data_IF_628244551369
#
_entry.id   IF_628244551369
#
_cell.length_a   1.000
_cell.length_b   1.000
_cell.length_c   1.000
_cell.angle_alpha   90.00
_cell.angle_beta   90.00
_cell.angle_gamma   90.00
#
_symmetry.space_group_name_H-M   'P 1'
#
loop_
_entity.id
_entity.type
_entity.pdbx_description
1 polymer ?
#
# COMPACT_ATOMS: atom_id res chain seq x y z
N UNK A 1 3.09 22.66 25.55
CA UNK A 1 4.64 22.39 25.68
C UNK A 1 4.83 22.05 24.25
N UNK A 2 6.01 22.41 23.45
CA UNK A 2 6.98 22.53 21.98
C UNK A 2 7.89 21.88 21.85
N UNK A 3 7.49 20.68 20.54
CA UNK A 3 8.12 20.05 20.34
C UNK A 3 8.87 20.45 19.03
N UNK A 4 9.71 19.68 18.42
CA UNK A 4 10.41 19.88 17.07
C UNK A 4 10.95 18.47 16.42
N UNK A 5 10.77 17.95 15.47
CA UNK A 5 11.57 16.81 14.44
C UNK A 5 11.91 17.90 13.43
N UNK A 6 13.59 17.66 13.34
CA UNK A 6 14.13 17.64 12.24
C UNK A 6 14.60 16.59 10.93
N UNK A 7 13.45 16.31 10.41
CA UNK A 7 14.10 15.32 9.44
C UNK A 7 13.51 15.68 7.35
N UNK A 8 14.63 16.16 7.34
CA UNK A 8 15.43 17.09 6.11
C UNK A 8 14.49 16.16 4.82
N UNK A 9 15.68 15.18 4.84
CA UNK A 9 15.88 14.44 3.62
C UNK A 9 16.00 12.92 3.31
N UNK A 10 16.02 12.69 2.41
CA UNK A 10 15.25 11.43 1.72
C UNK A 10 13.83 11.23 1.96
N UNK A 11 13.30 11.30 0.36
CA UNK A 11 11.70 10.83 1.13
C UNK A 11 11.23 9.80 1.28
N UNK A 12 11.20 8.40 1.07
CA UNK A 12 11.53 7.72 1.59
C UNK A 12 11.69 7.30 3.31
N UNK A 13 12.47 8.41 4.17
CA UNK A 13 12.98 8.51 4.96
C UNK A 13 12.12 9.23 5.98
N UNK A 14 11.63 10.19 5.03
CA UNK A 14 10.80 11.20 6.10
C UNK A 14 9.30 10.61 6.41
N UNK A 15 8.93 9.61 4.87
CA UNK A 15 7.27 9.09 4.95
C UNK A 15 8.11 7.97 6.63
N UNK A 16 9.13 7.23 6.49
CA UNK A 16 8.94 6.23 7.60
C UNK A 16 9.15 6.90 8.95
N UNK A 17 9.11 7.78 8.91
CA UNK A 17 9.30 9.20 10.37
C UNK A 17 8.34 9.36 10.33
N UNK A 18 6.77 8.67 10.29
CA UNK A 18 5.47 9.78 10.38
C UNK A 18 5.12 8.80 11.32
N UNK A 19 5.32 7.89 11.63
CA UNK A 19 4.55 7.59 12.68
C UNK A 19 5.35 8.32 14.49
N UNK A 20 6.62 8.66 14.44
CA UNK A 20 6.96 9.35 15.67
C UNK A 20 6.31 10.92 16.08
N UNK A 21 5.72 11.33 14.76
CA UNK A 21 3.91 12.16 14.94
C UNK A 21 3.29 11.66 15.63
N UNK A 22 2.73 10.67 15.61
CA UNK A 22 1.63 10.06 16.62
C UNK A 22 1.83 9.99 17.69
N UNK A 23 3.36 9.04 17.92
CA UNK A 23 3.65 8.47 19.08
C UNK A 23 3.78 10.04 20.05
N UNK A 24 4.93 10.59 19.52
CA UNK A 24 5.08 12.15 20.13
C UNK A 24 3.60 12.67 20.92
N UNK A 25 2.86 12.86 20.22
CA UNK A 25 0.99 13.44 20.28
C UNK A 25 0.69 12.48 21.28
N UNK A 26 0.84 11.00 21.76
CA UNK A 26 -0.08 9.89 22.14
C UNK A 26 0.68 10.09 23.54
N UNK A 27 2.17 10.36 23.54
CA UNK A 27 3.05 10.51 24.87
C UNK A 27 2.77 11.82 25.22
N UNK A 28 2.62 12.93 24.77
CA UNK A 28 2.22 14.33 24.93
C UNK A 28 0.97 15.10 24.17
N UNK A 29 -0.35 14.82 24.68
CA UNK A 29 -1.76 14.97 23.86
C UNK A 29 -1.49 16.52 23.29
N UNK A 30 -1.34 17.14 24.63
CA UNK A 30 -1.05 18.95 24.73
C UNK A 30 -0.46 19.61 23.87
N UNK A 31 0.82 18.89 23.23
CA UNK A 31 1.83 19.45 22.92
C UNK A 31 1.53 19.77 21.31
N UNK A 32 2.48 21.43 21.49
CA UNK A 32 2.90 21.59 19.54
C UNK A 32 3.29 20.69 19.07
N UNK A 33 3.62 20.08 17.95
CA UNK A 33 4.28 19.59 17.24
C UNK A 33 4.99 20.21 15.98
N UNK A 34 5.78 20.78 15.90
CA UNK A 34 6.42 21.49 14.73
C UNK A 34 7.49 20.26 14.07
N UNK A 35 7.43 20.16 13.02
CA UNK A 35 8.88 19.52 11.39
C UNK A 35 8.82 20.41 10.96
N UNK A 36 10.27 20.31 10.81
CA UNK A 36 11.00 21.12 9.94
C UNK A 36 11.77 19.81 8.90
N UNK A 37 11.95 19.85 7.82
CA UNK A 37 11.72 19.30 6.10
C UNK A 37 12.33 20.31 5.09
N UNK A 38 13.05 19.62 4.23
CA UNK A 38 13.52 20.31 2.68
C UNK A 38 12.00 20.56 2.09
N UNK A 39 12.00 21.36 1.21
CA UNK A 39 10.95 22.25 0.24
C UNK A 39 10.20 20.87 -0.97
N UNK A 40 10.79 20.15 -1.41
CA UNK A 40 10.29 18.62 -1.96
C UNK A 40 9.63 17.93 -0.71
N UNK A 41 10.08 17.45 0.43
CA UNK A 41 9.36 16.58 1.33
C UNK A 41 7.64 17.52 2.11
N UNK A 42 7.63 18.58 2.33
CA UNK A 42 6.49 19.35 2.66
C UNK A 42 5.34 18.77 2.40
N UNK A 43 5.33 18.23 0.84
CA UNK A 43 3.56 17.83 1.05
C UNK A 43 3.42 16.16 1.05
N UNK A 44 4.47 15.62 2.22
CA UNK A 44 3.91 14.38 2.63
C UNK A 44 3.61 14.21 4.22
N UNK A 45 3.70 15.75 4.58
CA UNK A 45 3.43 16.10 5.96
C UNK A 45 1.87 16.40 5.97
N UNK A 46 1.61 17.07 4.98
CA UNK A 46 0.80 18.06 4.99
C UNK A 46 -0.65 17.33 5.57
N UNK A 47 -1.20 18.03 5.57
CA UNK A 47 -2.83 17.12 6.60
C UNK A 47 -2.43 15.98 7.44
N UNK A 48 -1.66 15.92 7.91
CA UNK A 48 -1.61 15.34 8.95
C UNK A 48 -1.93 15.78 10.16
N UNK A 49 -2.77 14.93 10.82
CA UNK A 49 -3.47 15.43 12.32
C UNK A 49 -2.57 15.66 13.30
N UNK A 50 -1.08 15.14 13.51
CA UNK A 50 -0.25 14.92 14.42
C UNK A 50 0.86 15.94 14.39
N UNK A 51 0.59 17.09 13.41
CA UNK A 51 1.62 18.15 12.71
C UNK A 51 0.81 19.25 13.12
N UNK A 52 1.49 19.74 13.67
CA UNK A 52 0.76 21.73 14.43
C UNK A 52 1.17 22.29 12.85
N UNK A 53 2.06 22.34 12.74
CA UNK A 53 3.37 23.41 11.77
C UNK A 53 4.65 22.77 11.32
N UNK A 54 4.90 22.82 10.06
CA UNK A 54 6.17 22.69 9.31
C UNK A 54 6.56 23.88 8.89
N UNK A 55 7.71 23.71 8.64
CA UNK A 55 9.14 24.43 8.22
C UNK A 55 9.65 23.94 7.32
N UNK A 56 9.80 24.61 6.15
CA UNK A 56 10.87 24.97 5.05
C UNK A 56 12.37 24.83 5.80
N UNK A 57 13.58 23.93 5.33
CA UNK A 57 14.86 24.09 5.97
C UNK A 57 15.47 25.43 6.11
N UNK A 58 15.21 26.16 4.88
CA UNK A 58 15.39 27.35 4.43
C UNK A 58 14.96 28.22 5.05
N UNK A 59 13.76 28.33 5.84
CA UNK A 59 13.13 29.26 7.14
C UNK A 59 14.40 29.38 8.01
N UNK A 60 13.70 31.00 8.37
CA UNK A 60 14.71 31.17 9.81
C UNK A 60 13.77 30.47 11.09
N UNK A 61 14.37 30.09 11.79
CA UNK A 61 13.49 29.85 12.98
C UNK A 61 13.80 30.51 14.35
N UNK A 62 13.07 31.29 14.85
CA UNK A 62 13.14 32.02 15.84
C UNK A 62 12.78 31.41 17.45
N UNK A 63 11.93 30.21 17.18
CA UNK A 63 10.86 29.61 18.44
C UNK A 63 12.08 28.88 18.89
N UNK A 64 11.84 28.42 20.10
CA UNK A 64 12.62 27.99 21.40
C UNK A 64 11.15 26.47 21.86
N UNK A 65 12.20 25.51 21.75
CA UNK A 65 11.42 23.97 21.91
C UNK A 65 11.70 23.71 23.75
N UNK A 66 10.61 22.95 23.76
CA UNK A 66 11.13 22.12 25.47
C UNK A 66 11.93 20.84 24.82
N UNK A 67 11.31 19.84 23.57
CA UNK A 67 12.30 19.56 23.00
C UNK A 67 12.46 19.15 21.84
N UNK A 68 13.74 18.68 21.66
CA UNK A 68 14.09 18.32 19.84
C UNK A 68 14.72 17.14 19.98
N UNK A 69 13.95 16.91 18.45
CA UNK A 69 14.46 15.44 17.90
C UNK A 69 14.99 15.29 16.25
N UNK A 70 16.28 15.41 16.16
CA UNK A 70 16.68 15.32 15.26
C UNK A 70 17.01 13.76 14.45
N UNK A 71 16.56 13.28 13.32
CA UNK A 71 16.65 12.23 12.74
C UNK A 71 17.64 11.77 11.60
N UNK A 72 18.18 13.06 11.24
CA UNK A 72 19.29 13.21 10.05
C UNK A 72 20.35 13.51 10.55
N UNK A 73 21.71 13.04 10.10
CA UNK A 73 23.02 12.82 10.26
C UNK A 73 23.81 13.74 9.06
N UNK A 74 23.09 14.54 8.14
CA UNK A 74 23.63 15.19 7.12
C UNK A 74 24.10 17.10 7.83
N UNK A 75 25.04 17.83 7.09
CA UNK A 75 25.35 18.92 8.01
C UNK A 75 24.27 19.76 7.93
N UNK A 76 23.19 19.92 7.61
CA UNK A 76 22.18 20.86 7.46
C UNK A 76 21.48 20.31 8.64
N UNK A 77 21.13 19.20 8.78
CA UNK A 77 20.50 19.21 9.96
C UNK A 77 21.07 18.90 11.16
N UNK A 78 22.06 18.49 11.41
CA UNK A 78 23.40 18.76 12.51
C UNK A 78 23.28 20.47 13.08
N UNK A 79 23.41 20.96 11.71
CA UNK A 79 23.83 22.27 12.08
C UNK A 79 22.16 23.08 13.14
N UNK A 80 21.11 22.85 11.92
CA UNK A 80 19.96 22.96 12.42
C UNK A 80 19.81 22.24 14.33
N UNK A 81 20.00 21.28 14.62
CA UNK A 81 19.72 20.67 15.90
C UNK A 81 21.04 21.00 16.77
N UNK A 82 22.01 21.95 16.33
CA UNK A 82 23.02 22.54 17.25
C UNK A 82 22.45 23.77 17.59
N UNK A 83 21.89 24.73 17.11
CA UNK A 83 21.73 25.96 16.60
C UNK A 83 20.27 26.22 17.28
N UNK A 84 19.26 25.79 17.02
CA UNK A 84 17.92 25.90 17.58
C UNK A 84 18.24 25.52 19.01
N UNK A 85 17.61 26.59 19.71
CA UNK A 85 17.39 26.59 21.22
C UNK A 85 16.41 25.48 21.30
N UNK A 86 16.80 24.26 22.56
CA UNK A 86 15.77 23.46 23.10
C UNK A 86 16.39 23.46 24.29
N UNK A 87 15.45 22.99 25.72
CA UNK A 87 15.60 22.38 26.53
C UNK A 87 16.16 20.90 26.96
N UNK A 88 16.09 20.21 26.02
CA UNK A 88 15.66 19.06 26.06
C UNK A 88 16.35 18.28 24.04
N UNK A 89 17.33 17.83 24.40
CA UNK A 89 17.95 17.62 22.40
C UNK A 89 18.14 15.90 22.41
N UNK A 90 17.44 15.62 21.56
CA UNK A 90 17.68 13.89 20.92
C UNK A 90 17.85 13.64 19.62
N UNK A 91 18.90 12.17 19.17
CA UNK A 91 19.29 12.61 17.95
C UNK A 91 21.00 12.57 17.54
N UNK A 92 21.22 13.73 16.76
CA UNK A 92 22.21 13.70 15.81
C UNK A 92 22.65 15.28 16.21
N UNK A 93 23.59 15.90 16.13
CA UNK A 93 24.14 17.05 16.17
C UNK A 93 25.34 17.66 15.82
N UNK A 94 26.06 18.80 15.70
CA UNK A 94 27.42 18.97 14.74
C UNK A 94 28.19 19.02 16.22
N UNK A 95 29.22 18.12 16.17
CA UNK A 95 30.49 18.75 17.03
C UNK A 95 31.28 18.42 16.14
N UNK A 96 32.61 20.17 16.33
CA UNK A 96 33.41 20.76 15.89
C UNK A 96 33.55 19.96 14.17
N UNK A 97 32.35 20.35 13.35
CA UNK A 97 32.26 19.64 11.75
C UNK A 97 32.44 17.87 11.49
N UNK A 98 32.20 17.23 12.82
CA UNK A 98 32.01 15.81 12.96
C UNK A 98 30.00 15.45 13.63
N UNK A 99 29.86 14.80 12.87
CA UNK A 99 28.18 14.37 13.04
C UNK A 99 28.46 13.34 14.38
N UNK A 100 27.53 13.96 15.61
CA UNK A 100 28.18 13.10 17.29
C UNK A 100 26.43 13.09 17.90
N UNK A 101 25.87 12.21 18.54
CA UNK A 101 24.90 11.87 19.18
C UNK A 101 24.35 12.44 20.53
N UNK A 102 23.19 12.67 20.52
CA UNK A 102 23.24 13.40 21.77
C UNK A 102 22.72 12.03 22.94
N UNK A 103 22.17 10.86 22.62
CA UNK A 103 21.81 10.04 23.02
C UNK A 103 22.40 8.58 22.51
N UNK A 104 22.52 7.10 23.14
CA UNK A 104 22.72 6.33 23.51
C UNK A 104 21.47 5.66 21.83
N UNK A 105 20.66 5.79 22.11
CA UNK A 105 19.83 5.15 20.75
C UNK A 105 20.52 5.76 19.52
N UNK A 106 20.50 7.37 19.72
CA UNK A 106 21.02 7.65 18.07
C UNK A 106 22.34 7.45 17.63
N UNK A 107 23.67 7.46 18.94
CA UNK A 107 24.50 6.60 18.92
C UNK A 107 24.83 5.26 17.88
N UNK A 108 23.79 3.91 18.81
CA UNK A 108 23.70 3.09 18.10
C UNK A 108 23.25 2.90 16.63
N UNK A 109 22.02 3.64 16.25
CA UNK A 109 21.80 4.03 14.48
C UNK A 109 23.41 4.84 13.90
N UNK A 110 24.07 5.58 14.52
CA UNK A 110 25.26 6.11 13.87
C UNK A 110 26.06 4.95 13.69
N UNK A 111 26.30 3.90 14.59
CA UNK A 111 27.24 3.05 14.25
C UNK A 111 26.72 2.27 13.32
N UNK A 112 25.61 1.64 13.33
CA UNK A 112 24.80 1.11 11.96
C UNK A 112 25.51 1.45 10.70
N UNK A 113 26.00 3.06 10.71
CA UNK A 113 25.76 3.48 9.47
C UNK A 113 27.21 3.23 9.15
N UNK A 114 28.17 3.17 10.02
CA UNK A 114 29.70 3.24 10.19
C UNK A 114 30.65 1.75 10.61
N UNK A 115 29.92 0.91 10.79
CA UNK A 115 30.41 -0.70 11.29
C UNK A 115 29.81 -1.16 10.49
N UNK A 116 30.01 -2.09 9.38
CA UNK A 116 29.90 -3.10 8.30
C UNK A 116 29.03 -4.27 9.26
N UNK A 117 29.84 -4.88 10.16
CA UNK A 117 29.45 -5.71 10.70
C UNK A 117 28.27 -5.81 11.47
N UNK A 118 28.18 -4.81 12.30
CA UNK A 118 26.47 -4.14 12.90
C UNK A 118 25.84 -4.17 11.75
N UNK A 119 26.05 -3.35 10.95
CA UNK A 119 25.09 -3.12 9.71
C UNK A 119 24.01 -4.73 9.47
N UNK A 120 25.20 -5.56 9.25
CA UNK A 120 24.67 -6.83 8.89
C UNK A 120 23.96 -7.74 9.77
N UNK A 121 24.25 -7.39 11.09
CA UNK A 121 23.71 -8.46 12.33
C UNK A 121 22.81 -7.17 12.87
N UNK A 122 22.63 -6.35 12.43
CA UNK A 122 21.16 -5.93 12.82
C UNK A 122 19.76 -5.68 12.30
N UNK A 123 18.87 -6.52 13.22
CA UNK A 123 17.69 -6.80 12.53
C UNK A 123 16.76 -6.21 13.07
N UNK A 124 16.48 -5.04 13.78
CA UNK A 124 15.85 -3.99 13.82
C UNK A 124 15.39 -2.75 12.76
N UNK A 125 14.22 -2.72 13.00
CA UNK A 125 13.45 -1.87 11.56
C UNK A 125 14.18 -0.30 11.90
N UNK A 126 14.15 0.63 10.90
CA UNK A 126 14.36 2.12 11.01
C UNK A 126 13.29 2.85 12.16
N UNK A 127 12.18 2.12 11.85
CA UNK A 127 11.59 2.64 12.80
C UNK A 127 11.76 1.89 14.43
N UNK A 128 12.04 1.26 14.69
CA UNK A 128 12.52 0.75 15.84
C UNK A 128 13.46 1.24 16.24
N UNK A 129 14.75 2.04 15.61
CA UNK A 129 15.81 2.18 15.46
C UNK A 129 15.20 4.26 15.91
N UNK A 130 14.65 4.51 15.15
CA UNK A 130 14.12 5.99 15.31
C UNK A 130 13.38 6.14 16.61
N UNK A 131 12.35 5.27 16.98
CA UNK A 131 11.97 5.34 18.22
C UNK A 131 12.79 5.41 19.48
N UNK A 132 13.84 4.25 19.57
CA UNK A 132 15.34 4.27 20.07
C UNK A 132 15.96 5.81 20.39
N UNK A 133 16.18 6.07 19.15
CA UNK A 133 16.82 7.70 18.95
C UNK A 133 15.80 8.48 19.88
N UNK A 134 14.59 8.33 19.80
CA UNK A 134 13.39 9.40 20.20
C UNK A 134 13.55 9.23 21.85
N UNK A 135 13.73 8.03 22.94
CA UNK A 135 13.57 7.23 23.82
C UNK A 135 12.12 7.24 23.87
N UNK A 136 11.34 6.91 23.11
CA UNK A 136 9.94 6.11 23.04
C UNK A 136 9.80 4.82 22.58
N UNK A 137 8.93 4.23 23.48
CA UNK A 137 8.57 2.84 23.18
C UNK A 137 8.00 2.84 22.11
N UNK A 138 8.19 2.07 20.92
CA UNK A 138 7.73 1.75 19.35
C UNK A 138 6.80 0.36 19.83
N UNK A 139 5.36 0.49 19.19
CA UNK A 139 4.23 -0.03 20.01
C UNK A 139 3.72 -0.44 18.00
N UNK A 140 4.44 -0.60 16.88
CA UNK A 140 4.07 -0.57 15.52
C UNK A 140 2.78 0.46 15.10
N UNK A 141 3.30 1.96 15.57
CA UNK A 141 2.82 2.61 15.16
C UNK A 141 2.73 2.54 13.64
N UNK A 142 1.86 2.59 12.25
CA UNK A 142 2.03 2.56 10.86
C UNK A 142 2.00 4.01 10.61
N UNK A 143 3.06 3.87 9.44
CA UNK A 143 3.14 5.25 8.60
C UNK A 143 1.76 5.24 8.11
N UNK A 144 1.24 6.95 8.00
CA UNK A 144 0.34 7.60 7.18
C UNK A 144 0.24 8.30 6.50
N UNK A 145 -0.02 8.44 5.46
CA UNK A 145 0.06 9.97 4.54
C UNK A 145 -1.27 10.02 4.22
N UNK A 146 -1.64 11.22 4.70
CA UNK A 146 -3.01 11.74 4.31
C UNK A 146 -3.48 12.62 3.34
N UNK A 147 -4.47 11.65 2.33
CA UNK A 147 -4.52 12.68 0.77
C UNK A 147 -5.78 13.36 0.86
N UNK A 148 -5.75 14.61 0.42
CA UNK A 148 -7.01 14.95 0.05
C UNK A 148 -7.76 14.65 -0.67
N UNK A 149 -8.93 15.26 -1.06
CA UNK A 149 -10.05 14.79 -1.77
C UNK A 149 -9.69 15.31 -2.53
N UNK A 150 -9.30 16.17 -3.46
CA UNK A 150 -8.61 16.22 -4.61
C UNK A 150 -7.68 15.52 -5.15
N UNK A 151 -6.94 14.50 -4.41
CA UNK A 151 -5.87 13.94 -4.59
C UNK A 151 -6.32 12.60 -4.64
N UNK A 152 -7.17 11.93 -3.80
CA UNK A 152 -8.36 10.94 -4.07
C UNK A 152 -8.91 10.88 -5.09
N UNK A 153 -9.43 12.27 -5.84
CA UNK A 153 -9.66 12.55 -7.37
C UNK A 153 -9.08 12.51 -8.36
N UNK A 154 -7.87 12.86 -8.16
CA UNK A 154 -6.93 12.52 -9.53
C UNK A 154 -6.54 11.07 -9.49
N UNK A 155 -6.79 9.99 -8.48
CA UNK A 155 -6.67 8.53 -8.79
C UNK A 155 -7.61 8.17 -9.75
N UNK A 156 -8.95 8.48 -9.07
CA UNK A 156 -10.51 8.30 -9.57
C UNK A 156 -10.09 8.73 -11.18
N UNK A 157 -9.90 9.76 -11.84
CA UNK A 157 -10.02 10.27 -13.09
C UNK A 157 -8.82 9.82 -13.35
N UNK A 158 -7.85 9.68 -12.74
CA UNK A 158 -6.97 8.32 -13.92
C UNK A 158 -7.58 6.84 -14.32
N UNK A 159 -8.02 6.44 -13.06
CA UNK A 159 -8.87 5.13 -13.50
C UNK A 159 -9.64 5.37 -14.23
N UNK A 160 -10.61 5.85 -14.79
CA UNK A 160 -11.27 6.59 -15.65
C UNK A 160 -10.87 6.91 -17.08
N UNK A 161 -9.95 7.61 -17.27
CA UNK A 161 -9.09 8.02 -18.39
C UNK A 161 -8.35 6.99 -19.32
N UNK A 162 -7.85 5.96 -18.15
CA UNK A 162 -7.94 4.38 -18.75
C UNK A 162 -8.11 3.52 -19.02
N UNK A 163 -9.22 3.35 -18.30
CA UNK A 163 -10.52 2.25 -18.52
C UNK A 163 -9.98 1.71 -17.28
N UNK A 164 -9.50 2.01 -15.93
CA UNK A 164 -9.00 0.49 -15.52
C UNK A 164 -9.96 -0.21 -14.49
N UNK A 165 -11.14 -0.43 -14.92
CA UNK A 165 -12.03 -1.04 -14.38
C UNK A 165 -11.87 -2.87 -14.24
N UNK A 166 -12.88 -3.06 -13.19
CA UNK A 166 -13.10 -5.01 -12.90
C UNK A 166 -12.13 -5.69 -12.88
N UNK A 167 -10.69 -5.18 -13.08
CA UNK A 167 -9.48 -6.11 -12.86
C UNK A 167 -8.12 -5.14 -11.96
N UNK A 168 -7.65 -6.73 -11.27
CA UNK A 168 -6.50 -5.84 -10.26
C UNK A 168 -5.67 -5.04 -10.99
N UNK A 169 -5.26 -3.73 -9.96
CA UNK A 169 -4.38 -2.89 -10.58
C UNK A 169 -3.23 -2.92 -9.85
N UNK A 170 -2.23 -3.54 -10.60
CA UNK A 170 -0.38 -4.08 -10.21
C UNK A 170 0.07 -2.30 -10.68
N UNK A 171 0.53 -1.86 -9.89
CA UNK A 171 1.80 -1.16 -10.11
C UNK A 171 3.22 -1.55 -9.88
N UNK A 172 4.08 -1.20 -11.07
CA UNK A 172 5.21 -2.09 -11.24
C UNK A 172 6.41 -0.91 -11.55
N UNK A 173 7.51 -0.53 -10.15
CA UNK A 173 8.12 1.18 -10.01
C UNK A 173 9.56 0.11 -10.25
N UNK A 174 9.57 0.80 -11.65
CA UNK A 174 11.11 0.50 -12.74
C UNK A 174 12.24 1.07 -12.71
N UNK A 175 11.83 2.11 -11.50
CA UNK A 175 13.06 2.93 -11.00
C UNK A 175 13.58 3.06 -9.87
N UNK A 176 14.86 3.58 -9.90
CA UNK A 176 15.56 3.18 -8.77
C UNK A 176 16.50 4.62 -8.90
N UNK A 177 16.96 5.16 -7.44
CA UNK A 177 17.77 6.28 -7.11
C UNK A 177 18.88 5.79 -7.89
N UNK A 178 19.98 7.13 -8.48
CA UNK A 178 20.97 7.02 -8.89
C UNK A 178 22.13 6.45 -7.90
N UNK A 179 22.34 6.43 -6.39
CA UNK A 179 23.55 6.33 -5.64
C UNK A 179 22.68 4.86 -5.32
N UNK A 180 21.59 4.12 -5.68
CA UNK A 180 21.92 2.60 -5.27
C UNK A 180 21.33 2.11 -6.79
N UNK A 181 21.74 1.79 -7.80
CA UNK A 181 21.97 1.45 -8.97
C UNK A 181 21.22 0.02 -9.03
N UNK A 182 21.28 -0.98 -8.18
CA UNK A 182 21.17 -2.23 -7.78
C UNK A 182 19.65 -2.62 -7.82
N UNK A 183 19.08 -0.81 -7.16
CA UNK A 183 17.95 -1.95 -6.26
C UNK A 183 16.88 -2.01 -7.31
N UNK A 184 16.75 -1.51 -8.81
CA UNK A 184 15.61 -1.88 -9.84
C UNK A 184 16.22 -3.42 -10.26
N UNK A 185 15.38 -4.06 -10.73
CA UNK A 185 15.06 -5.22 -11.23
C UNK A 185 15.27 -5.32 -12.25
N UNK A 186 16.03 -6.21 -13.12
CA UNK A 186 16.47 -6.04 -14.59
C UNK A 186 15.69 -6.13 -15.37
N UNK A 187 16.26 -5.63 -16.68
CA UNK A 187 15.13 -5.08 -18.02
C UNK A 187 14.51 -6.39 -18.32
N UNK A 188 15.35 -7.05 -18.71
CA UNK A 188 14.97 -8.41 -18.77
C UNK A 188 13.99 -9.10 -18.08
N UNK A 189 14.33 -9.13 -16.86
CA UNK A 189 13.08 -9.83 -15.92
C UNK A 189 11.77 -9.02 -15.59
N UNK A 190 11.87 -7.63 -15.84
CA UNK A 190 11.43 -6.66 -16.14
C UNK A 190 9.85 -6.81 -17.30
N UNK A 191 10.47 -7.00 -18.07
CA UNK A 191 9.87 -7.49 -19.18
C UNK A 191 9.10 -8.46 -19.43
N UNK A 192 9.89 -9.85 -18.81
CA UNK A 192 9.29 -10.88 -19.22
C UNK A 192 8.25 -11.07 -17.96
N UNK A 193 8.37 -10.22 -16.64
CA UNK A 193 7.11 -10.32 -15.60
C UNK A 193 6.01 -9.21 -16.09
N UNK A 194 6.14 -8.48 -16.86
CA UNK A 194 4.94 -7.64 -17.30
C UNK A 194 4.59 -8.33 -18.68
N UNK A 195 5.07 -9.14 -19.60
CA UNK A 195 4.09 -9.94 -20.17
C UNK A 195 3.64 -11.11 -20.12
N UNK A 196 3.85 -11.84 -18.68
CA UNK A 196 3.71 -12.95 -17.95
C UNK A 196 2.21 -12.19 -17.23
N UNK A 197 2.37 -11.02 -16.34
CA UNK A 197 0.85 -10.43 -15.72
C UNK A 197 -0.05 -9.95 -16.66
N UNK A 198 0.81 -9.42 -18.18
CA UNK A 198 -0.46 -8.99 -18.62
C UNK A 198 -1.82 -9.71 -19.20
N UNK A 199 -0.97 -11.35 -18.98
CA UNK A 199 -2.21 -12.55 -19.91
C UNK A 199 -2.91 -12.73 -18.87
N UNK A 200 -2.53 -12.24 -17.79
CA UNK A 200 -3.65 -12.72 -16.62
C UNK A 200 -4.76 -11.64 -16.18
N UNK A 201 -5.49 -10.93 -17.03
CA UNK A 201 -6.24 -10.24 -17.00
C UNK A 201 -6.18 -9.38 -15.68
N UNK A 202 -4.84 -8.79 -15.55
CA UNK A 202 -4.55 -7.48 -14.53
C UNK A 202 -4.38 -5.98 -15.56
N UNK A 203 -4.79 -5.41 -14.63
CA UNK A 203 -4.26 -3.72 -15.42
C UNK A 203 -2.72 -3.60 -14.86
N UNK A 204 -1.82 -3.26 -15.83
CA UNK A 204 -0.76 -2.88 -14.89
C UNK A 204 -0.29 -1.34 -15.07
N UNK A 205 0.29 -1.00 -14.09
CA UNK A 205 0.64 0.51 -14.34
C UNK A 205 2.35 0.54 -13.88
N UNK A 206 3.07 0.85 -15.31
CA UNK A 206 4.25 1.39 -15.04
C UNK A 206 4.69 2.28 -14.31
N UNK A 207 5.27 2.43 -13.51
CA UNK A 207 5.65 3.75 -12.48
C UNK A 207 7.28 4.37 -11.96
N UNK A 208 7.46 5.43 -12.81
CA UNK A 208 8.38 5.76 -12.98
C UNK A 208 8.47 7.30 -12.68
N UNK A 209 9.89 8.25 -12.31
CA UNK A 209 10.25 9.41 -12.12
C UNK A 209 10.62 9.55 -12.79
N UNK A 210 10.96 11.23 -12.70
CA UNK A 210 11.28 12.28 -13.37
C UNK A 210 12.95 12.08 -14.12
N UNK A 211 13.57 11.05 -13.47
CA UNK A 211 15.25 10.53 -14.14
C UNK A 211 14.91 8.87 -14.64
N UNK A 212 13.58 8.28 -14.60
CA UNK A 212 13.15 7.35 -15.63
C UNK A 212 12.19 7.73 -17.07
N UNK A 213 12.31 9.00 -17.56
CA UNK A 213 12.04 9.03 -18.56
C UNK A 213 11.66 8.29 -19.45
N UNK A 214 13.21 8.43 -20.03
CA UNK A 214 13.34 7.69 -21.59
C UNK A 214 13.32 6.46 -21.16
N UNK A 215 13.49 5.63 -20.01
CA UNK A 215 13.55 4.07 -19.67
C UNK A 215 12.42 3.75 -19.50
N UNK A 216 11.24 4.61 -19.05
CA UNK A 216 9.87 4.55 -19.26
C UNK A 216 8.74 4.71 -20.59
N UNK A 217 9.26 5.66 -21.05
CA UNK A 217 8.62 5.38 -22.94
C UNK A 217 9.41 3.89 -23.62
N UNK A 218 10.51 4.04 -23.34
CA UNK A 218 11.37 2.14 -24.03
C UNK A 218 10.39 1.52 -23.97
N UNK A 219 10.46 1.30 -22.05
CA UNK A 219 9.41 -0.55 -22.10
C UNK A 219 8.11 0.20 -22.09
N UNK A 220 7.33 0.92 -21.92
CA UNK A 220 5.96 1.10 -22.58
C UNK A 220 5.89 1.06 -23.97
N UNK A 221 6.50 1.56 -24.92
CA UNK A 221 6.01 1.47 -25.94
C UNK A 221 6.41 -0.08 -26.68
N UNK A 222 7.65 -1.19 -26.30
CA UNK A 222 7.31 -2.60 -26.17
C UNK A 222 6.13 -3.21 -26.04
N UNK A 223 5.57 -2.37 -25.47
CA UNK A 223 4.19 -2.91 -24.87
C UNK A 223 2.75 -2.29 -24.96
N UNK A 224 2.70 -1.40 -26.30
CA UNK A 224 1.90 -0.56 -26.89
C UNK A 224 0.31 -1.36 -27.37
N UNK A 225 1.13 -2.59 -27.77
CA UNK A 225 -0.35 -3.62 -28.20
C UNK A 225 -1.25 -4.60 -27.35
N UNK A 226 -0.66 -4.04 -25.97
CA UNK A 226 -1.27 -4.30 -24.48
C UNK A 226 -2.30 -3.28 -24.09
N UNK A 227 -3.33 -3.09 -24.17
CA UNK A 227 -3.96 -1.59 -24.07
C UNK A 227 -4.09 -1.80 -22.12
N UNK A 228 -3.93 -2.76 -21.71
CA UNK A 228 -4.13 -3.15 -20.47
C UNK A 228 -2.59 -2.35 -19.54
N UNK A 229 -2.00 -2.00 -20.27
CA UNK A 229 -0.08 -1.77 -19.96
C UNK A 229 -0.79 -0.24 -20.50
N UNK A 230 -0.40 0.67 -18.61
CA UNK A 230 -0.48 2.25 -18.97
C UNK A 230 1.34 2.50 -17.72
N UNK A 231 1.04 3.93 -18.41
CA UNK A 231 2.15 4.24 -17.99
C UNK A 231 1.70 5.19 -17.35
N UNK A 232 2.61 5.82 -15.78
CA UNK A 232 1.95 7.29 -15.17
C UNK A 232 3.37 8.40 -15.87
N UNK A 233 2.42 9.42 -15.73
CA UNK A 233 3.38 10.63 -15.94
C UNK A 233 4.84 10.97 -15.02
N UNK A 234 6.21 10.88 -15.47
CA UNK A 234 7.33 11.15 -15.36
C UNK A 234 7.51 12.29 -14.54
N UNK A 235 6.87 13.39 -15.03
CA UNK A 235 6.91 14.38 -14.27
C UNK A 235 5.67 14.64 -13.29
N UNK A 236 4.99 13.76 -12.63
CA UNK A 236 3.70 13.96 -12.08
C UNK A 236 4.56 14.65 -10.76
N UNK A 237 3.66 15.46 -9.72
CA UNK A 237 4.21 16.06 -8.75
C UNK A 237 3.69 14.92 -7.65
N UNK A 238 4.81 14.66 -6.44
CA UNK A 238 4.50 13.47 -5.84
C UNK A 238 3.01 13.73 -4.96
N UNK A 239 2.45 14.14 -5.08
CA UNK A 239 1.10 14.12 -4.38
C UNK A 239 0.38 13.38 -5.60
N UNK A 240 0.43 13.40 -6.81
CA UNK A 240 0.04 12.93 -8.01
C UNK A 240 0.35 11.45 -8.07
N UNK A 241 2.07 11.23 -7.91
CA UNK A 241 2.30 10.02 -7.83
C UNK A 241 1.47 9.26 -6.81
N UNK A 242 1.73 9.67 -5.54
CA UNK A 242 0.74 9.22 -4.61
C UNK A 242 -0.26 8.67 -4.73
N UNK A 243 -1.05 9.74 -5.55
CA UNK A 243 -2.54 9.18 -6.30
C UNK A 243 -2.85 8.11 -7.08
N UNK A 244 -1.93 8.11 -7.78
CA UNK A 244 -1.70 6.76 -8.58
C UNK A 244 -1.48 5.55 -8.24
N UNK A 245 -0.28 5.52 -6.74
CA UNK A 245 0.18 4.43 -5.96
C UNK A 245 -1.15 3.88 -5.09
N UNK A 246 -1.88 5.08 -5.00
CA UNK A 246 -3.15 4.54 -3.78
C UNK A 246 -4.20 3.73 -4.74
N UNK A 247 -4.42 4.20 -6.00
CA UNK A 247 -5.39 3.15 -6.78
C UNK A 247 -4.74 2.06 -6.89
N UNK A 248 -3.60 1.68 -6.52
CA UNK A 248 -2.94 0.04 -7.12
C UNK A 248 -3.31 -0.69 -6.03
N UNK A 249 -3.72 -1.97 -6.55
CA UNK A 249 -4.32 -3.12 -5.57
C UNK A 249 -3.11 -4.05 -4.98
N UNK A 250 -2.15 -3.72 -5.60
CA UNK A 250 -0.44 -4.44 -5.12
C UNK A 250 0.96 -3.60 -5.80
N UNK A 251 1.50 -3.79 -5.44
CA UNK A 251 2.48 -2.97 -6.09
C UNK A 251 3.94 -3.84 -5.92
N UNK A 252 4.82 -4.02 -6.57
CA UNK A 252 6.05 -4.27 -7.03
C UNK A 252 7.37 -3.13 -7.06
N UNK A 253 7.87 -3.18 -6.20
CA UNK A 253 9.01 -1.76 -6.64
C UNK A 253 10.19 -2.84 -5.60
N UNK A 254 11.40 -2.31 -6.13
CA UNK A 254 12.42 -2.20 -5.32
C UNK A 254 12.92 -1.40 -4.22
N UNK A 255 13.30 -1.09 -2.94
CA UNK A 255 13.69 -0.28 -1.55
C UNK A 255 13.43 0.90 -2.14
N UNK A 256 12.62 2.17 -2.66
CA UNK A 256 12.61 3.32 -3.14
C UNK A 256 11.23 3.59 -2.38
N UNK A 257 11.41 4.96 -2.82
CA UNK A 257 9.99 5.94 -2.27
C UNK A 257 8.66 5.28 -2.43
N UNK A 258 8.75 4.80 -3.83
CA UNK A 258 7.35 4.03 -4.26
C UNK A 258 6.97 2.65 -2.77
N UNK A 259 7.76 2.48 -2.66
CA UNK A 259 7.80 1.30 -1.51
C UNK A 259 7.34 1.36 -0.47
N UNK A 260 7.94 3.00 0.44
CA UNK A 260 7.59 3.68 1.73
C UNK A 260 5.97 4.31 1.48
N UNK A 261 5.64 4.79 0.42
CA UNK A 261 4.49 5.37 0.28
C UNK A 261 3.16 4.24 -0.18
N UNK A 262 3.78 3.04 -0.60
CA UNK A 262 2.41 1.99 -0.65
C UNK A 262 2.43 1.50 0.92
N UNK A 263 3.43 1.16 1.38
CA UNK A 263 3.12 0.96 3.07
C UNK A 263 2.20 1.90 3.71
N UNK A 264 2.83 3.11 3.52
CA UNK A 264 2.21 4.42 3.93
C UNK A 264 0.60 4.55 3.90
N UNK A 265 0.17 4.25 2.56
CA UNK A 265 -1.17 4.15 1.93
C UNK A 265 -2.09 2.85 2.14
N UNK A 266 -1.45 2.08 3.09
CA UNK A 266 -2.01 0.83 3.40
C UNK A 266 -1.83 -0.61 2.27
N UNK A 267 -0.82 -0.70 1.17
CA UNK A 267 -1.16 -1.17 -0.06
C UNK A 267 -0.28 -2.48 -0.09
N UNK A 268 -1.08 -3.64 0.07
CA UNK A 268 -0.06 -4.85 -1.00
C UNK A 268 1.10 -4.89 -1.41
N UNK A 269 1.77 -4.76 -0.69
CA UNK A 269 3.82 -4.73 -1.90
C UNK A 269 4.45 -5.79 -1.77
N UNK A 270 5.01 -5.97 -2.84
CA UNK A 270 6.20 -7.12 -2.71
C UNK A 270 7.29 -6.27 -3.12
N UNK A 271 8.12 -6.21 -2.03
CA UNK A 271 9.53 -5.60 -2.15
C UNK A 271 10.84 -6.28 -2.73
N UNK A 272 11.79 -5.53 -3.98
CA UNK A 272 12.65 -6.20 -4.16
C UNK A 272 13.80 -5.71 -3.26
N UNK A 273 14.54 -6.63 -2.83
CA UNK A 273 15.57 -6.13 -1.94
C UNK A 273 17.04 -6.77 -2.82
N UNK A 274 17.92 -6.07 -3.45
CA UNK A 274 19.27 -6.62 -3.82
C UNK A 274 20.18 -6.48 -2.83
N UNK A 275 20.47 -4.82 -2.19
CA UNK A 275 21.87 -4.54 -1.89
C UNK A 275 21.60 -3.93 -0.74
N UNK A 276 19.89 -3.91 0.05
CA UNK A 276 19.77 -2.66 1.01
C UNK A 276 19.27 -3.85 2.04
N UNK A 277 19.27 -3.54 3.35
CA UNK A 277 18.62 -4.46 4.38
C UNK A 277 17.30 -4.18 4.23
N UNK A 278 17.26 -5.33 4.09
CA UNK A 278 15.75 -6.09 3.98
C UNK A 278 14.96 -5.97 5.69
N UNK A 279 16.08 -6.08 6.81
CA UNK A 279 15.44 -5.79 7.98
C UNK A 279 15.21 -4.60 8.40
N UNK A 280 15.67 -3.58 7.88
CA UNK A 280 15.39 -2.19 8.56
C UNK A 280 14.05 -1.38 7.46
N UNK A 281 13.58 -2.01 6.81
CA UNK A 281 11.84 -2.21 6.04
C UNK A 281 10.78 -2.38 7.13
N UNK A 282 10.44 -1.61 7.90
CA UNK A 282 9.57 -2.36 8.45
C UNK A 282 8.05 -2.82 7.50
N UNK A 283 7.50 -4.17 7.78
CA UNK A 283 6.34 -4.68 6.73
C UNK A 283 5.19 -4.21 7.42
N UNK A 284 4.62 -3.93 8.66
CA UNK A 284 3.61 -4.03 8.86
C UNK A 284 2.49 -5.20 8.28
N UNK A 285 2.41 -6.39 8.18
CA UNK A 285 1.80 -7.69 7.51
C UNK A 285 1.71 -6.66 6.40
N UNK A 286 2.06 -5.88 5.08
CA UNK A 286 1.51 -5.55 3.83
C UNK A 286 2.93 -5.84 3.27
N UNK A 287 4.16 -6.12 3.40
CA UNK A 287 5.18 -6.02 2.54
C UNK A 287 5.57 -7.56 2.29
N UNK A 288 5.77 -8.12 1.51
CA UNK A 288 6.31 -9.80 1.00
C UNK A 288 7.82 -9.25 -0.01
N UNK A 289 8.74 -9.42 1.20
CA UNK A 289 10.21 -9.18 0.83
C UNK A 289 10.90 -10.64 0.15
N UNK A 290 11.00 -10.23 -0.81
CA UNK A 290 11.68 -10.93 -2.02
C UNK A 290 13.52 -10.57 -2.01
N UNK A 291 14.14 -11.39 -0.99
CA UNK A 291 15.55 -10.51 -0.86
C UNK A 291 16.34 -11.91 -2.17
N UNK A 292 17.19 -11.34 -2.97
CA UNK A 292 18.25 -11.81 -3.97
C UNK A 292 19.24 -12.59 -3.13
N UNK A 293 19.48 -13.74 -3.65
CA UNK A 293 20.12 -14.79 -3.45
C UNK A 293 21.60 -14.33 -3.33
N UNK A 294 21.93 -13.49 -3.93
CA UNK A 294 23.26 -13.17 -3.95
C UNK A 294 23.58 -11.87 -2.92
N UNK A 295 22.26 -11.30 -2.38
CA UNK A 295 22.55 -10.43 -1.49
C UNK A 295 23.49 -9.87 -0.31
N UNK A 296 24.12 -11.16 0.34
CA UNK A 296 25.02 -11.47 1.40
C UNK A 296 26.37 -11.31 0.80
N UNK A 297 26.87 -11.26 -0.91
CA UNK A 297 27.59 -11.25 -1.46
C UNK A 297 27.99 -9.25 -1.74
N UNK A 298 26.95 -8.77 -1.85
CA UNK A 298 26.79 -7.43 -2.04
C UNK A 298 26.69 -6.38 -0.85
N UNK A 299 25.97 -6.75 0.19
CA UNK A 299 25.46 -5.50 1.22
C UNK A 299 26.45 -5.96 2.48
N UNK A 300 27.02 -4.69 2.85
CA UNK A 300 26.88 -3.60 2.96
C UNK A 300 28.08 -3.13 1.86
N UNK A 301 28.88 -3.87 1.79
CA UNK A 301 29.81 -3.20 1.03
C UNK A 301 29.62 -2.73 -0.65
N UNK A 302 29.04 -3.08 -1.17
CA UNK A 302 29.00 -2.54 -2.54
C UNK A 302 27.72 -1.96 -3.17
N UNK A 303 27.08 -1.53 -2.22
CA UNK A 303 25.45 -0.97 -2.60
C UNK A 303 25.35 0.05 -3.27
N UNK A 304 26.11 0.55 -3.83
CA UNK A 304 26.37 2.08 -4.32
C UNK A 304 26.47 1.87 -6.07
N UNK A 305 27.13 0.53 -6.26
CA UNK A 305 27.77 -0.13 -7.29
C UNK A 305 26.78 -0.41 -8.36
N UNK A 306 26.46 -0.18 -9.62
CA UNK A 306 25.93 -1.69 -10.14
C UNK A 306 26.09 -2.75 -10.59
N UNK A 307 25.34 -3.69 -10.31
CA UNK A 307 25.45 -4.98 -10.54
C UNK A 307 24.95 -5.87 -11.44
N UNK A 308 25.32 -6.24 -12.48
CA UNK A 308 24.18 -7.25 -13.45
C UNK A 308 23.77 -8.60 -13.04
N UNK A 309 24.69 -9.11 -12.31
CA UNK A 309 24.07 -10.33 -11.92
C UNK A 309 23.29 -10.78 -10.52
N UNK A 310 23.73 -9.49 -9.39
CA UNK A 310 22.54 -9.16 -8.58
C UNK A 310 21.26 -8.86 -8.97
N UNK A 311 21.12 -7.70 -10.01
CA UNK A 311 19.54 -7.01 -10.43
C UNK A 311 18.72 -8.35 -11.35
N UNK A 312 19.86 -9.66 -11.84
CA UNK A 312 19.06 -10.63 -12.66
C UNK A 312 18.43 -11.55 -11.26
N UNK A 313 19.43 -11.63 -10.59
CA UNK A 313 18.93 -12.54 -9.21
C UNK A 313 17.63 -13.30 -8.48
N UNK A 314 16.93 -12.07 -8.76
CA UNK A 314 15.71 -12.10 -8.47
C UNK A 314 14.97 -12.43 -9.83
N UNK A 315 14.33 -13.83 -9.85
CA UNK A 315 13.79 -13.94 -11.27
C UNK A 315 11.99 -13.48 -11.34
N UNK A 316 11.85 -13.83 -12.38
CA UNK A 316 10.68 -13.21 -12.24
C UNK A 316 9.39 -14.55 -11.78
N UNK A 317 9.97 -15.37 -11.89
CA UNK A 317 9.18 -16.95 -11.07
C UNK A 317 8.77 -16.61 -9.21
N UNK A 318 9.96 -16.10 -8.63
CA UNK A 318 10.19 -15.61 -7.23
C UNK A 318 9.20 -14.14 -7.51
N UNK A 319 8.49 -12.98 -7.96
CA UNK A 319 7.92 -12.38 -7.90
C UNK A 319 6.51 -12.72 -8.27
N UNK A 320 6.09 -13.47 -9.28
CA UNK A 320 5.03 -14.55 -9.73
C UNK A 320 4.28 -15.03 -8.55
N UNK A 321 5.20 -15.76 -7.51
CA UNK A 321 4.65 -16.93 -6.56
C UNK A 321 4.65 -15.94 -5.56
N UNK A 322 4.77 -15.14 -5.19
CA UNK A 322 4.66 -14.15 -4.85
C UNK A 322 3.49 -12.99 -4.26
N UNK A 323 2.53 -12.85 -5.53
CA UNK A 323 1.55 -12.05 -5.95
C UNK A 323 0.32 -12.76 -5.17
N UNK A 324 -0.43 -11.67 -4.13
CA UNK A 324 -2.02 -11.67 -3.90
C UNK A 324 -3.00 -12.25 -4.96
N UNK A 325 -3.20 -13.32 -5.20
CA UNK A 325 -4.16 -13.91 -5.77
C UNK A 325 -5.87 -12.90 -5.58
N UNK A 326 -6.16 -12.19 -6.11
CA UNK A 326 -7.58 -11.64 -6.18
C UNK A 326 -8.63 -13.05 -5.94
N UNK A 327 -8.84 -13.18 -4.10
CA UNK A 327 -10.65 -13.75 -4.02
C UNK A 327 -11.24 -13.57 -5.31
N UNK A 328 -12.24 -14.50 -6.11
CA UNK A 328 -13.20 -14.30 -7.19
C UNK A 328 -14.19 -15.02 -6.21
N UNK A 329 -15.31 -13.79 -6.60
CA UNK A 329 -16.69 -14.32 -5.44
C UNK A 329 -18.09 -13.99 -6.70
N UNK A 330 -18.80 -14.78 -7.00
CA UNK A 330 -20.20 -15.05 -7.25
C UNK A 330 -21.49 -14.75 -7.13
N UNK A 331 -22.11 -14.03 -7.19
CA UNK A 331 -23.30 -13.73 -6.28
C UNK A 331 -25.03 -13.96 -7.26
N UNK A 332 -25.62 -14.50 -6.89
CA UNK A 332 -26.68 -14.61 -7.27
C UNK A 332 -28.38 -13.44 -6.62
N UNK A 333 -28.78 -12.97 -7.59
CA UNK A 333 -29.71 -12.70 -7.71
C UNK A 333 -31.06 -13.44 -7.96
N UNK A 334 -31.76 -13.85 -6.87
CA UNK A 334 -32.43 -15.03 -7.28
C UNK A 334 -34.15 -14.23 -7.19
N UNK A 335 -34.71 -14.28 -8.03
CA UNK A 335 -36.43 -12.89 -7.97
C UNK A 335 -37.29 -14.10 -7.66
N UNK A 336 -38.54 -14.00 -6.92
CA UNK A 336 -39.75 -14.94 -7.39
C UNK A 336 -41.15 -13.50 -6.68
N UNK A 337 -41.45 -12.92 -7.98
CA UNK A 337 -42.01 -12.08 -8.44
C UNK A 337 -41.55 -10.89 -8.48
N UNK A 338 -42.15 -9.42 -6.73
CA UNK A 338 -41.18 -8.90 -6.95
C UNK A 338 -40.29 -8.79 -5.20
N UNK A 339 -40.20 -9.87 -5.15
CA UNK A 339 -39.12 -10.22 -3.98
C UNK A 339 -37.56 -10.91 -4.41
N UNK A 340 -36.51 -10.78 -3.40
CA UNK A 340 -35.74 -11.35 -4.10
C UNK A 340 -34.83 -12.03 -2.93
N UNK A 341 -34.19 -13.38 -2.92
CA UNK A 341 -33.21 -13.81 -1.71
C UNK A 341 -32.35 -13.57 -1.37
N UNK A 342 -32.49 -12.91 -0.24
CA UNK A 342 -30.83 -12.39 0.96
C UNK A 342 -30.98 -13.67 2.14
N UNK A 343 -29.63 -13.79 2.24
CA UNK A 343 -28.64 -14.17 2.94
C UNK A 343 -28.26 -13.65 4.07
N UNK A 344 -28.19 -14.32 5.12
CA UNK A 344 -27.04 -13.28 6.25
C UNK A 344 -26.34 -14.76 6.86
N UNK A 345 -25.00 -14.26 6.83
CA UNK A 345 -23.78 -15.65 6.90
C UNK A 345 -23.53 -15.35 8.62
N UNK A 346 -23.18 -16.86 8.83
CA UNK A 346 -22.82 -16.95 10.43
C UNK A 346 -21.60 -16.15 11.36
N UNK A 347 -21.69 -16.18 12.28
CA UNK A 347 -20.27 -15.13 12.51
C UNK A 347 -19.31 -16.65 12.06
N UNK A 348 -17.83 -15.67 12.17
CA UNK A 348 -16.96 -16.21 11.79
C UNK A 348 -16.05 -15.96 10.15
N UNK A 349 -17.33 -15.75 9.50
CA UNK A 349 -17.30 -15.93 8.19
C UNK A 349 -17.53 -14.11 7.72
N UNK A 350 -16.64 -13.54 6.34
CA UNK A 350 -16.16 -12.37 5.89
C UNK A 350 -17.40 -12.16 5.76
N UNK A 351 -17.85 -10.51 6.25
CA UNK A 351 -19.16 -9.99 6.55
C UNK A 351 -20.45 -10.49 7.49
N UNK A 352 -19.81 -11.60 8.23
CA UNK A 352 -20.52 -12.02 9.26
C UNK A 352 -21.14 -11.18 9.56
N UNK A 353 -22.78 -11.52 9.90
CA UNK A 353 -23.85 -10.60 10.23
C UNK A 353 -24.68 -9.66 9.77
N UNK A 354 -24.30 -9.42 8.05
CA UNK A 354 -24.98 -8.56 7.23
C UNK A 354 -25.37 -9.47 6.29
N UNK A 355 -26.23 -8.73 6.03
CA UNK A 355 -27.36 -9.52 4.98
C UNK A 355 -26.76 -9.15 3.32
N UNK A 356 -27.03 -10.23 2.64
CA UNK A 356 -26.26 -10.07 1.43
C UNK A 356 -26.85 -11.23 0.00
N UNK A 357 -27.08 -11.02 -1.18
CA UNK A 357 -26.83 -12.21 -2.45
C UNK A 357 -26.23 -13.33 -1.46
N UNK A 358 -26.94 -14.55 -1.86
CA UNK A 358 -26.80 -15.81 -1.84
C UNK A 358 -25.49 -16.04 -2.96
N UNK A 359 -24.42 -16.94 -2.98
CA UNK A 359 -23.26 -16.65 -3.55
C UNK A 359 -21.55 -16.55 -2.97
N UNK A 360 -20.53 -17.10 -3.87
CA UNK A 360 -19.54 -17.32 -2.88
C UNK A 360 -18.21 -17.50 -3.70
N UNK A 361 -17.22 -18.23 -3.31
CA UNK A 361 -15.73 -17.90 -3.17
C UNK A 361 -15.57 -19.26 -4.90
N UNK A 362 -15.12 -18.71 -6.07
CA UNK A 362 -14.41 -19.14 -7.12
C UNK A 362 -13.41 -20.36 -6.48
N UNK A 363 -13.51 -21.97 -6.86
CA UNK A 363 -12.47 -22.53 -6.79
C UNK A 363 -11.29 -22.40 -7.96
N UNK A 364 -10.27 -23.04 -7.79
CA UNK A 364 -8.80 -23.28 -8.54
C UNK A 364 -9.30 -23.72 -10.18
N UNK A 365 -10.38 -24.03 -10.57
CA UNK A 365 -10.79 -24.27 -11.97
C UNK A 365 -11.87 -24.23 -12.48
N UNK A 366 -12.92 -23.03 -11.74
CA UNK A 366 -14.07 -22.97 -12.12
C UNK A 366 -14.22 -21.65 -12.27
N UNK A 367 -14.99 -21.37 -13.68
CA UNK A 367 -15.88 -20.19 -14.06
C UNK A 367 -16.93 -19.64 -13.36
N UNK A 368 -16.45 -18.15 -13.26
CA UNK A 368 -18.16 -17.47 -12.65
C UNK A 368 -19.30 -18.25 -12.60
N UNK A 369 -20.02 -18.29 -13.68
CA UNK A 369 -21.23 -19.15 -13.65
C UNK A 369 -21.21 -20.86 -13.14
N UNK A 370 -20.19 -21.58 -13.03
CA UNK A 370 -19.78 -22.75 -12.47
C UNK A 370 -19.73 -22.24 -10.97
N UNK A 371 -19.34 -21.58 -10.70
CA UNK A 371 -19.37 -21.10 -9.03
C UNK A 371 -20.49 -20.68 -8.31
N UNK A 372 -21.40 -20.07 -9.47
CA UNK A 372 -22.62 -19.67 -9.38
C UNK A 372 -23.60 -20.96 -8.73
N UNK A 373 -23.20 -21.31 -10.00
CA UNK A 373 -24.63 -22.69 -9.85
C UNK A 373 -24.29 -23.53 -8.64
N UNK A 374 -22.84 -23.49 -8.13
CA UNK A 374 -22.59 -24.90 -7.07
C UNK A 374 -22.75 -23.75 -5.93
N UNK A 375 -22.30 -22.58 -5.60
CA UNK A 375 -22.61 -22.13 -4.45
C UNK A 375 -23.84 -21.95 -3.92
N UNK A 376 -25.25 -21.40 -5.20
CA UNK A 376 -26.27 -21.60 -4.79
C UNK A 376 -27.07 -22.97 -4.38
N UNK A 377 -26.35 -23.85 -5.03
CA UNK A 377 -27.16 -24.71 -4.61
C UNK A 377 -26.73 -25.78 -2.96
N UNK A 378 -25.03 -25.19 -2.86
CA UNK A 378 -24.82 -25.40 -1.76
C UNK A 378 -25.03 -24.63 -0.35
N UNK A 379 -25.60 -23.53 -0.72
CA UNK A 379 -25.69 -22.27 0.74
C UNK A 379 -27.32 -22.72 0.55
N UNK A 380 -27.95 -22.79 -0.52
CA UNK A 380 -29.72 -22.44 -0.50
C UNK A 380 -30.17 -23.03 -0.75
N UNK A 381 -29.79 -24.30 -1.77
CA UNK A 381 -30.23 -25.84 -2.09
C UNK A 381 -31.00 -25.83 -3.51
N UNK A 382 -31.02 -23.98 -4.16
CA UNK A 382 -31.36 -24.10 -5.23
C UNK A 382 -30.89 -24.55 -6.64
N UNK A 383 -31.47 -24.84 -7.63
CA UNK A 383 -30.98 -24.93 -9.03
C UNK A 383 -30.77 -23.71 -9.91
N UNK A 384 -30.35 -23.70 -10.56
CA UNK A 384 -30.08 -22.45 -11.22
C UNK A 384 -30.22 -23.12 -12.82
N UNK A 385 -31.46 -22.71 -12.98
CA UNK A 385 -32.12 -22.84 -14.75
C UNK A 385 -31.36 -22.27 -16.03
N UNK A 386 -31.20 -20.76 -15.26
CA UNK A 386 -31.29 -19.89 -16.04
C UNK A 386 -29.94 -18.62 -15.51
N UNK A 387 -29.16 -18.12 -16.53
CA UNK A 387 -28.45 -16.92 -16.36
C UNK A 387 -28.84 -16.03 -17.17
N UNK A 388 -29.78 -14.76 -16.23
CA UNK A 388 -30.04 -13.80 -17.22
C UNK A 388 -29.29 -12.63 -17.86
N UNK A 389 -28.79 -12.10 -17.01
CA UNK A 389 -27.42 -11.31 -17.33
C UNK A 389 -26.70 -11.00 -16.07
N UNK A 390 -25.26 -10.41 -15.77
CA UNK A 390 -24.26 -10.05 -14.92
C UNK A 390 -25.36 -8.41 -14.85
N UNK A 391 -25.49 -8.50 -13.37
CA UNK A 391 -25.91 -7.01 -13.06
C UNK A 391 -25.25 -6.22 -12.75
N UNK A 392 -23.77 -6.53 -12.01
CA UNK A 392 -22.61 -6.04 -11.31
C UNK A 392 -21.31 -6.52 -11.26
N UNK A 393 -20.43 -6.13 -11.79
CA UNK A 393 -19.05 -5.77 -11.35
C UNK A 393 -18.39 -5.08 -10.39
N UNK A 394 -17.69 -5.99 -9.55
CA UNK A 394 -17.13 -4.69 -8.40
C UNK A 394 -16.16 -5.48 -7.68
N UNK A 395 -15.05 -4.52 -7.46
CA UNK A 395 -14.08 -4.81 -6.98
C UNK A 395 -13.99 -4.14 -5.17
N UNK A 396 -13.32 -4.78 -3.87
CA UNK A 396 -12.78 -4.23 -2.53
C UNK A 396 -12.05 -4.74 -2.29
N UNK A 397 -11.77 -4.03 -1.02
CA UNK A 397 -10.78 -4.63 -0.11
C UNK A 397 -11.33 -5.54 1.04
N UNK A 398 -10.94 -6.33 1.28
CA UNK A 398 -11.92 -7.44 2.58
C UNK A 398 -10.83 -6.98 3.78
N UNK A 399 -11.91 -7.13 5.08
CA UNK A 399 -10.95 -6.76 6.19
C UNK A 399 -9.71 -7.58 6.76
N UNK A 400 -9.38 -8.89 5.63
CA UNK A 400 -8.25 -9.68 5.90
C UNK A 400 -7.12 -9.22 4.69
N UNK A 401 -7.28 -8.24 4.34
CA UNK A 401 -6.51 -7.46 3.48
C UNK A 401 -6.57 -8.26 1.30
N UNK A 402 -7.27 -9.03 1.57
CA UNK A 402 -7.47 -9.50 0.22
C UNK A 402 -7.92 -8.76 -0.48
N UNK A 403 -7.87 -8.52 -1.99
CA UNK A 403 -8.62 -8.16 -2.90
C UNK A 403 -10.13 -9.27 -3.27
N UNK A 404 -10.86 -9.01 -3.43
CA UNK A 404 -12.12 -9.68 -4.25
C UNK A 404 -12.45 -8.51 -5.09
N UNK A 405 -12.84 -9.61 -6.25
CA UNK A 405 -13.09 -9.14 -7.70
C UNK A 405 -14.62 -10.35 -7.50
N UNK A 406 -15.90 -9.41 -7.35
CA UNK A 406 -17.23 -9.78 -7.37
C UNK A 406 -18.04 -9.68 -9.10
N UNK A 407 -18.83 -10.42 -8.94
CA UNK A 407 -19.48 -10.37 -9.91
C UNK A 407 -21.29 -11.01 -9.75
N UNK A 408 -22.66 -10.09 -9.71
CA UNK A 408 -23.57 -10.97 -9.27
C UNK A 408 -24.19 -11.03 -10.49
N UNK A 409 -24.81 -11.81 -10.76
CA UNK A 409 -25.53 -11.87 -11.86
C UNK A 409 -27.39 -12.26 -11.37
N UNK A 410 -28.02 -11.44 -11.80
CA UNK A 410 -29.92 -12.12 -12.08
C UNK A 410 -29.81 -13.66 -12.86
N UNK A 411 -30.62 -14.40 -12.10
CA UNK A 411 -30.52 -15.69 -12.48
C UNK A 411 -32.36 -15.97 -12.43
N UNK A 412 -32.90 -17.14 -13.00
CA UNK A 412 -33.86 -17.55 -12.49
C UNK A 412 -33.85 -18.81 -12.26
N UNK A 413 -34.55 -19.70 -11.04
CA UNK A 413 -34.89 -20.95 -10.40
C UNK A 413 -36.04 -21.52 -10.85
N UNK A 414 -36.38 -23.03 -11.24
CA UNK A 414 -37.83 -23.30 -10.96
C UNK A 414 -38.22 -23.75 -9.29
N UNK A 415 -37.47 -23.59 -8.76
CA UNK A 415 -38.45 -23.65 -7.29
C UNK A 415 -37.50 -22.39 -6.49
N UNK A 416 -38.25 -22.50 -5.22
CA UNK A 416 -38.16 -21.61 -4.71
C UNK A 416 -38.00 -22.13 -2.89
N UNK A 417 -38.07 -23.10 -2.65
CA UNK A 417 -37.77 -24.03 -1.13
C UNK A 417 -36.78 -23.58 -0.78
N UNK A 418 -36.30 -22.66 -0.21
CA UNK A 418 -34.92 -22.45 0.56
C UNK A 418 -34.86 -24.05 1.60
N UNK A 419 -33.25 -24.37 1.13
CA UNK A 419 -32.77 -25.73 2.11
C UNK A 419 -31.27 -24.84 2.71
N UNK A 420 -31.01 -24.44 3.94
CA UNK A 420 -29.64 -23.98 3.87
C UNK A 420 -28.63 -24.75 4.40
N UNK A 421 -27.47 -24.15 4.26
CA UNK A 421 -27.07 -25.92 5.00
C UNK A 421 -26.08 -24.88 6.41
N UNK A 422 -24.82 -25.12 6.54
CA UNK A 422 -24.47 -24.92 7.85
C UNK A 422 -23.85 -23.22 7.99
N UNK A 423 -23.53 -22.45 6.94
CA UNK A 423 -22.59 -21.11 6.54
C UNK A 423 -24.00 -20.21 6.65
N UNK A 424 -24.79 -20.59 6.27
CA UNK A 424 -26.51 -19.54 6.64
C UNK A 424 -27.05 -19.48 8.03
N UNK A 425 -26.80 -18.32 8.66
CA UNK A 425 -27.51 -18.19 9.58
C UNK A 425 -29.28 -17.97 9.58
N UNK A 426 -29.47 -17.35 8.94
CA UNK A 426 -30.98 -17.02 8.19
C UNK A 426 -30.90 -16.35 6.94
N UNK A 427 -32.50 -16.63 5.96
CA UNK A 427 -32.54 -16.28 4.45
C UNK A 427 -34.01 -15.73 4.96
N UNK A 428 -34.20 -14.24 3.66
CA UNK A 428 -34.97 -13.47 3.69
C UNK A 428 -35.93 -13.69 1.77
N UNK A 429 -37.35 -13.67 0.99
CA UNK A 429 -37.47 -13.46 0.80
C UNK A 429 -38.31 -11.79 1.01
N UNK A 430 -37.13 -10.84 0.12
CA UNK A 430 -37.63 -9.48 0.76
C UNK A 430 -37.73 -8.33 -0.67
N UNK A 431 -38.31 -7.68 -0.96
CA UNK A 431 -39.12 -6.29 -1.71
C UNK A 431 -37.88 -5.37 -1.31
N UNK A 432 -37.32 -4.88 -2.28
CA UNK A 432 -36.76 -3.74 -2.34
C UNK A 432 -36.72 -2.82 -1.05
N UNK A 433 -37.69 -2.41 -1.03
CA UNK A 433 -38.11 -1.68 0.60
C UNK A 433 -37.97 -2.44 1.88
N UNK A 434 -38.33 -3.72 2.01
CA UNK A 434 -37.82 -4.51 2.99
C UNK A 434 -36.31 -4.52 3.01
N UNK A 435 -35.83 -4.86 2.08
CA UNK A 435 -34.10 -4.87 2.19
C UNK A 435 -33.40 -3.85 2.04
N UNK A 436 -33.97 -2.38 1.72
CA UNK A 436 -33.22 -1.11 2.58
C UNK A 436 -33.61 -0.85 4.08
N UNK A 437 -34.46 -1.65 4.86
CA UNK A 437 -34.34 -1.88 6.48
C UNK A 437 -32.89 -2.78 7.02
N UNK A 438 -32.96 -3.68 6.02
CA UNK A 438 -32.06 -4.72 6.35
C UNK A 438 -30.10 -4.10 6.97
N UNK A 439 -29.54 -5.36 7.72
CA UNK A 439 -28.33 -4.14 7.49
C UNK A 439 -27.29 -5.17 6.79
N UNK A 440 -27.55 -4.68 5.29
CA UNK A 440 -26.51 -5.15 4.71
C UNK A 440 -25.28 -4.62 4.18
N UNK A 441 -24.19 -5.24 3.52
CA UNK A 441 -23.37 -4.50 2.80
C UNK A 441 -23.01 -3.40 2.40
N UNK A 442 -22.36 -2.48 2.42
CA UNK A 442 -22.05 -1.41 1.47
C UNK A 442 -22.28 -1.44 0.12
N UNK A 443 -23.22 -0.75 -0.75
CA UNK A 443 -22.87 -1.19 -2.18
C UNK A 443 -24.41 -1.61 -2.54
N UNK A 444 -24.56 -2.76 -1.90
CA UNK A 444 -25.07 -3.61 -2.50
C UNK A 444 -26.83 -3.21 -2.91
N UNK A 445 -27.39 -2.38 -2.14
CA UNK A 445 -28.78 -1.28 -2.39
C UNK A 445 -28.69 -0.74 -3.41
N UNK A 446 -27.34 -0.34 -4.01
CA UNK A 446 -27.68 0.54 -5.47
C UNK A 446 -27.43 -0.41 -7.11
N UNK A 447 -26.71 -1.69 -6.62
CA UNK A 447 -27.23 -2.43 -7.61
C UNK A 447 -28.30 -3.34 -7.52
N UNK A 448 -29.30 -3.34 -6.52
CA UNK A 448 -30.47 -3.52 -6.55
C UNK A 448 -31.38 -2.77 -6.99
N UNK A 449 -31.33 -0.87 -6.98
CA UNK A 449 -31.33 0.03 -8.02
C UNK A 449 -31.37 -0.22 -9.23
N UNK A 450 -30.31 0.06 -9.89
CA UNK A 450 -29.66 -0.28 -10.83
C UNK A 450 -30.42 -1.48 -11.73
N UNK A 451 -30.62 -2.62 -11.09
CA UNK A 451 -31.25 -3.87 -12.03
C UNK A 451 -32.93 -3.60 -11.64
N UNK A 452 -33.51 -2.72 -11.24
CA UNK A 452 -35.14 -2.64 -11.19
C UNK A 452 -35.91 -1.69 -11.97
N UNK A 453 -34.84 -0.33 -12.37
CA UNK A 453 -35.02 0.12 -13.61
C UNK A 453 -34.88 -0.02 -14.42
#
# INVERSE_FOLDING_TARGET
MKLVIIKLGALGDVVRTLPLAKALKQKYPEAELTWITNPNAITILENNPHIDKIYSSNEEISETFDKLYNFDIDDEATNLSSNIESKEKFGFYNSDGFVSAFNLGAEYYLNTLFDDELKKENKKTYQEMMFMVAEIPYNQEHETIYLTKEEIKYGKKFIQENKLFEKKIIGINIGASSRWPSKKLHEENLKELIKKLSKHENHIILLGGPNEVEYLETIHKEFQEFPNIIKNNPSNSLKEFTSIINICDELICGDTLALHLSIALKKPTIGLFFCTSHSEVEDYNLLKKIISPKFDEFFPEKMDQYDEELVKSISCEMILNSLNKPVKVANAMIKNGDKFLVIKRKDEEIHAGKWMFPGGVLEDNENFEEALKREIKEEVGLEINQIIKEISNYKYLRPDGKITLGKSYLVNTEDFNVETNGEVEDFKWVTLEEFEKLDSIEGLAEELLDTFE
#
